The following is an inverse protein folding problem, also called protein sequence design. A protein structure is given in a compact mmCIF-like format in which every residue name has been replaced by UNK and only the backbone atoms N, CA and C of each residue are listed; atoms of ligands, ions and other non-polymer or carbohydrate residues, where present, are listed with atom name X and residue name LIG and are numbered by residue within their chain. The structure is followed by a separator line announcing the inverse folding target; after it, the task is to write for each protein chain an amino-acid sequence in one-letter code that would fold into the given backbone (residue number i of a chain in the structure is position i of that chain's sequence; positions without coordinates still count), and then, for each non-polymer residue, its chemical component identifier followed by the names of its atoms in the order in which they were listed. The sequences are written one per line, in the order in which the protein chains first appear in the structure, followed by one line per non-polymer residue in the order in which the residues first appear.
data_IF_943278718942
#
_entry.id   IF_943278718942
#
_cell.length_a   1.000
_cell.length_b   1.000
_cell.length_c   1.000
_cell.angle_alpha   90.00
_cell.angle_beta   90.00
_cell.angle_gamma   90.00
#
_symmetry.space_group_name_H-M   'P 1'
#
loop_
_entity.id
_entity.type
_entity.pdbx_description
1 polymer ?
#
# COMPACT_ATOMS: atom_id res chain seq x y z
N UNK A 1 -6.35 46.22 29.26
CA UNK A 1 -5.79 44.81 29.93
C UNK A 1 -6.71 43.75 28.83
N UNK A 2 -5.49 43.09 27.81
CA UNK A 2 -5.99 41.93 27.07
C UNK A 2 -5.94 40.95 27.38
N UNK A 3 -7.04 40.20 27.59
CA UNK A 3 -6.24 38.71 27.76
C UNK A 3 -6.09 38.32 26.61
N UNK A 4 -4.16 37.21 26.71
CA UNK A 4 -4.31 36.47 26.09
C UNK A 4 -4.98 35.34 25.16
N UNK A 5 -5.39 35.14 23.70
CA UNK A 5 -6.28 34.32 23.93
C UNK A 5 -5.39 32.94 23.58
N UNK A 6 -5.86 32.04 24.27
CA UNK A 6 -5.64 30.88 24.04
C UNK A 6 -4.86 29.62 23.22
N UNK A 7 -4.41 30.32 22.30
CA UNK A 7 -4.49 29.84 21.10
C UNK A 7 -4.46 28.45 21.02
N UNK A 8 -5.44 27.56 20.72
CA UNK A 8 -5.46 26.37 20.08
C UNK A 8 -4.60 25.57 19.07
N UNK A 9 -3.83 24.46 19.90
CA UNK A 9 -2.53 24.09 18.76
C UNK A 9 -3.42 24.01 17.64
N UNK A 10 -2.34 24.69 16.93
CA UNK A 10 -2.61 24.39 15.26
C UNK A 10 -2.61 22.60 14.57
N UNK A 11 -3.52 22.47 13.50
CA UNK A 11 -3.48 21.01 13.34
C UNK A 11 -1.98 20.24 13.48
N UNK A 12 -1.63 19.53 13.52
CA UNK A 12 -0.55 18.83 13.30
C UNK A 12 0.18 18.54 12.26
N UNK A 13 1.60 18.72 11.67
CA UNK A 13 2.20 18.48 10.92
C UNK A 13 1.70 17.60 10.19
N UNK A 14 2.20 17.48 8.71
CA UNK A 14 1.64 15.78 7.96
C UNK A 14 2.47 14.62 8.61
N UNK A 15 3.65 15.28 8.22
CA UNK A 15 4.78 14.30 8.72
C UNK A 15 4.42 13.67 10.39
N UNK A 16 3.79 14.52 11.07
CA UNK A 16 3.19 13.77 12.79
C UNK A 16 2.27 12.93 12.27
N UNK A 17 1.10 13.17 11.60
CA UNK A 17 0.05 12.54 10.65
C UNK A 17 0.01 11.19 10.32
N UNK A 18 1.19 11.35 9.34
CA UNK A 18 1.68 10.40 8.59
C UNK A 18 2.42 8.94 9.30
N UNK A 19 3.42 9.66 10.11
CA UNK A 19 4.02 8.62 11.63
C UNK A 19 3.11 8.10 12.02
N UNK A 20 1.95 8.59 12.73
CA UNK A 20 0.75 8.44 13.65
C UNK A 20 -0.12 7.42 12.94
N UNK A 21 -0.02 7.21 11.54
CA UNK A 21 -1.13 6.50 11.18
C UNK A 21 -0.72 5.17 10.71
N UNK A 22 0.73 5.45 10.55
CA UNK A 22 1.34 3.77 9.98
C UNK A 22 1.91 3.17 11.17
N UNK A 23 2.42 3.53 11.73
CA UNK A 23 2.58 3.70 13.35
C UNK A 23 1.14 2.52 14.28
N UNK A 24 0.26 3.38 14.06
CA UNK A 24 -1.22 2.63 14.66
C UNK A 24 -1.54 1.94 13.34
N UNK A 25 -1.51 1.50 12.15
CA UNK A 25 -1.61 0.53 11.83
C UNK A 25 -0.35 -0.80 12.09
N UNK A 26 0.32 -0.57 12.26
CA UNK A 26 1.59 -1.66 12.65
C UNK A 26 1.04 -1.97 14.01
N UNK A 27 1.22 -0.78 14.71
CA UNK A 27 0.20 -1.25 15.91
C UNK A 27 -0.73 -2.49 15.90
N UNK A 28 -1.93 -1.88 15.12
CA UNK A 28 -3.20 -3.00 15.26
C UNK A 28 -2.66 -4.25 14.80
N UNK A 29 -1.59 -3.96 13.45
CA UNK A 29 -1.21 -5.65 13.11
C UNK A 29 -0.79 -6.53 14.45
N UNK A 30 0.23 -5.52 15.24
CA UNK A 30 0.96 -6.22 16.43
C UNK A 30 -0.50 -6.70 17.57
N UNK A 31 -1.83 -6.00 17.50
CA UNK A 31 -2.74 -6.32 17.74
C UNK A 31 -3.79 -7.38 17.91
N UNK A 32 -3.55 -7.56 16.49
CA UNK A 32 -4.52 -8.85 16.08
C UNK A 32 -3.71 -9.90 15.88
N UNK A 33 -2.53 -10.03 15.80
CA UNK A 33 -1.44 -10.91 15.88
C UNK A 33 -1.31 -11.63 17.52
N UNK A 34 -1.47 -10.69 18.49
CA UNK A 34 -1.70 -11.16 20.02
C UNK A 34 -2.81 -11.85 20.34
N UNK A 35 -4.50 -11.53 19.57
CA UNK A 35 -5.54 -12.25 19.63
C UNK A 35 -5.39 -13.27 18.73
N UNK A 36 -5.34 -13.31 17.54
CA UNK A 36 -4.93 -14.84 17.31
C UNK A 36 -4.01 -15.77 18.17
N UNK A 37 -2.63 -15.01 18.33
CA UNK A 37 -1.83 -15.92 19.48
C UNK A 37 -2.52 -16.36 20.83
N UNK A 38 -3.87 -15.88 21.59
CA UNK A 38 -4.66 -15.81 22.83
C UNK A 38 -5.83 -16.73 22.82
N UNK A 39 -6.24 -16.49 21.74
CA UNK A 39 -7.57 -17.05 21.14
C UNK A 39 -7.44 -18.55 20.64
N UNK A 40 -8.31 -19.35 21.46
CA UNK A 40 -8.71 -20.52 20.25
C UNK A 40 -9.21 -20.75 19.31
N UNK A 41 -9.04 -19.01 18.08
CA UNK A 41 -9.86 -19.10 17.55
C UNK A 41 -8.75 -18.83 15.90
N UNK A 42 -8.99 -19.07 14.84
CA UNK A 42 -8.20 -19.24 13.79
C UNK A 42 -8.35 -18.08 13.04
N UNK A 43 -8.11 -17.23 13.54
CA UNK A 43 -8.39 -15.89 12.71
C UNK A 43 -7.42 -15.72 11.31
N UNK A 44 -6.48 -16.29 11.12
CA UNK A 44 -5.87 -16.87 9.88
C UNK A 44 -6.91 -17.07 8.75
N UNK A 45 -7.69 -18.19 9.14
CA UNK A 45 -8.74 -18.64 8.15
C UNK A 45 -9.18 -17.68 7.41
N UNK A 46 -9.30 -16.35 7.80
CA UNK A 46 -10.60 -15.24 7.28
C UNK A 46 -9.31 -14.42 5.85
N UNK A 47 -8.37 -15.18 5.63
CA UNK A 47 -7.68 -14.72 4.82
C UNK A 47 -8.01 -14.69 3.22
N UNK A 48 -7.24 -14.57 2.15
CA UNK A 48 -7.78 -15.41 0.92
C UNK A 48 -7.78 -16.21 0.81
N UNK A 49 -8.41 -17.43 0.40
CA UNK A 49 -8.53 -18.35 -0.12
C UNK A 49 -9.19 -18.34 -1.75
N UNK A 50 -7.95 -18.83 -2.45
CA UNK A 50 -8.24 -19.04 -3.83
C UNK A 50 -9.70 -19.01 -4.33
N UNK A 51 -10.27 -18.41 -5.77
CA UNK A 51 -11.50 -18.80 -5.83
C UNK A 51 -12.42 -19.52 -5.34
N UNK A 52 -12.52 -19.08 -4.39
CA UNK A 52 -13.79 -19.39 -3.49
C UNK A 52 -14.63 -18.19 -3.06
N UNK A 53 -15.88 -18.27 -2.87
CA UNK A 53 -17.37 -17.20 -2.65
C UNK A 53 -16.60 -17.04 -1.37
N UNK A 54 -16.71 -17.33 -0.17
CA UNK A 54 -16.11 -17.10 1.16
C UNK A 54 -14.70 -16.94 1.31
N UNK A 55 -13.46 -17.12 0.56
CA UNK A 55 -12.61 -16.58 0.29
C UNK A 55 -12.06 -15.49 -0.12
N UNK A 56 -13.43 -14.85 -0.75
CA UNK A 56 -13.23 -13.44 -1.33
C UNK A 56 -13.14 -12.08 0.03
N UNK A 57 -14.12 -12.89 1.19
CA UNK A 57 -13.81 -12.13 2.36
C UNK A 57 -12.26 -11.54 2.63
N UNK A 58 -11.58 -12.31 2.25
CA UNK A 58 -10.33 -12.36 2.34
C UNK A 58 -9.49 -11.04 1.90
N UNK A 59 -10.28 -10.59 0.75
CA UNK A 59 -9.36 -9.61 -0.02
C UNK A 59 -9.43 -8.49 1.37
N UNK A 60 -10.41 -8.07 2.27
CA UNK A 60 -10.70 -7.04 3.64
C UNK A 60 -9.57 -7.39 4.47
N UNK A 61 -9.30 -8.77 4.87
CA UNK A 61 -8.88 -8.71 6.20
C UNK A 61 -7.08 -9.73 5.50
N UNK A 62 -7.25 -9.70 4.80
CA UNK A 62 -5.29 -10.35 4.31
C UNK A 62 -4.51 -9.83 4.56
N UNK A 63 -4.50 -8.88 4.69
CA UNK A 63 -3.19 -7.85 5.03
C UNK A 63 -3.07 -7.33 6.82
N UNK A 64 -4.15 -7.58 7.14
CA UNK A 64 -4.35 -7.17 8.73
C UNK A 64 -4.04 -8.74 9.58
N UNK A 65 -3.81 -10.38 8.72
CA UNK A 65 -3.69 -11.30 9.50
C UNK A 65 -2.17 -11.82 9.09
N UNK A 66 -1.56 -12.32 9.99
CA UNK A 66 -0.08 -12.91 10.07
C UNK A 66 0.03 -14.24 10.61
N UNK A 67 0.81 -15.08 9.71
CA UNK A 67 0.61 -16.77 10.50
C UNK A 67 1.21 -17.08 11.26
N UNK A 68 2.31 -16.07 12.03
CA UNK A 68 3.09 -16.10 13.30
C UNK A 68 3.85 -14.81 13.62
N UNK A 69 4.37 -14.63 14.57
CA UNK A 69 5.40 -13.32 14.59
C UNK A 69 6.45 -12.94 13.99
N UNK A 70 6.82 -13.99 13.53
CA UNK A 70 8.25 -14.03 12.48
C UNK A 70 7.85 -13.45 11.04
N UNK A 71 6.90 -13.87 10.33
CA UNK A 71 5.83 -13.20 9.33
C UNK A 71 5.41 -11.83 9.56
N UNK A 72 4.87 -11.29 10.72
CA UNK A 72 4.39 -10.33 10.97
C UNK A 72 5.61 -9.24 11.42
N UNK A 73 7.04 -9.78 11.96
CA UNK A 73 8.39 -9.06 12.40
C UNK A 73 9.01 -8.66 11.30
N UNK A 74 9.15 -9.50 10.13
CA UNK A 74 9.82 -9.22 8.56
C UNK A 74 9.30 -8.39 7.76
N UNK A 75 7.70 -7.90 8.41
CA UNK A 75 6.72 -7.04 7.55
C UNK A 75 7.32 -5.41 7.94
N UNK A 76 7.45 -5.26 9.01
CA UNK A 76 7.41 -4.11 10.26
C UNK A 76 8.50 -3.33 9.46
N UNK A 77 9.09 -3.08 9.80
CA UNK A 77 10.55 -2.30 8.76
C UNK A 77 9.63 -1.57 7.25
N UNK A 78 9.73 -2.86 6.52
CA UNK A 78 8.85 -2.56 5.05
C UNK A 78 7.93 -1.27 5.23
N UNK A 79 6.83 -1.66 6.35
CA UNK A 79 5.97 -1.17 6.28
C UNK A 79 5.84 0.44 6.92
N UNK A 80 6.60 0.59 7.86
CA UNK A 80 7.18 1.55 9.18
C UNK A 80 7.70 2.71 8.07
N UNK A 81 8.39 2.05 6.96
CA UNK A 81 9.25 3.24 5.84
C UNK A 81 8.50 3.51 4.53
N UNK A 82 7.66 2.33 3.92
CA UNK A 82 7.10 2.65 3.05
C UNK A 82 5.76 3.15 3.19
N UNK A 83 4.97 2.98 4.20
CA UNK A 83 3.90 3.05 4.53
C UNK A 83 4.27 5.13 4.90
N UNK A 84 5.49 4.90 5.37
CA UNK A 84 5.39 6.57 5.78
C UNK A 84 5.54 7.59 4.98
N UNK A 85 6.47 6.66 3.75
CA UNK A 85 6.62 7.72 2.60
C UNK A 85 5.62 7.71 1.19
N UNK A 86 4.58 6.69 1.61
CA UNK A 86 3.39 7.00 0.85
C UNK A 86 2.87 8.38 1.68
N UNK A 87 2.37 8.00 2.83
CA UNK A 87 1.65 9.07 3.56
C UNK A 87 1.85 10.57 3.69
N UNK A 88 3.33 10.60 3.66
CA UNK A 88 4.03 11.90 4.18
C UNK A 88 4.27 12.86 2.97
N UNK A 89 4.14 12.15 1.63
CA UNK A 89 3.83 12.48 0.06
C UNK A 89 2.12 13.38 0.07
N UNK A 90 1.46 12.90 0.59
CA UNK A 90 -0.02 13.39 0.60
C UNK A 90 -1.12 11.75 1.28
N UNK A 91 -1.50 12.81 2.95
CA UNK A 91 -1.90 11.52 2.88
C UNK A 91 -3.31 10.71 2.37
N UNK A 92 -4.30 11.78 1.81
CA UNK A 92 -5.33 11.07 0.80
C UNK A 92 -4.72 10.86 -0.17
N UNK A 93 -4.23 11.03 -0.69
CA UNK A 93 -3.76 10.25 -2.04
C UNK A 93 -2.38 8.87 -1.86
N UNK A 94 -1.93 9.01 -0.52
CA UNK A 94 -1.43 7.99 0.07
C UNK A 94 -2.16 6.45 0.50
N UNK A 95 -3.55 7.22 0.85
CA UNK A 95 -4.35 6.36 1.71
C UNK A 95 -5.31 5.43 0.13
N UNK A 96 -5.78 6.66 -0.94
CA UNK A 96 -6.04 6.44 -2.08
C UNK A 96 -5.43 5.22 -3.06
N UNK A 97 -3.83 5.34 -2.54
CA UNK A 97 -3.21 4.28 -3.29
C UNK A 97 -2.89 2.99 -2.65
N UNK A 98 -3.15 3.04 -1.38
CA UNK A 98 -3.02 1.98 -0.55
C UNK A 98 -4.44 1.33 -0.59
N UNK A 99 -5.88 1.32 -0.76
CA UNK A 99 -6.61 1.13 -1.76
C UNK A 99 -6.69 0.68 -2.82
N UNK A 100 -6.49 1.15 -3.34
CA UNK A 100 -5.79 0.55 -5.02
C UNK A 100 -5.06 -0.90 -4.76
N UNK A 101 -3.86 -0.69 -4.13
CA UNK A 101 -2.88 -2.09 -4.18
C UNK A 101 -3.50 -3.14 -3.24
N UNK A 102 -4.40 -2.57 -2.26
CA UNK A 102 -5.26 -3.66 -1.58
C UNK A 102 -6.32 -4.74 -2.43
N UNK A 103 -6.87 -3.59 -2.84
CA UNK A 103 -8.19 -4.45 -4.08
C UNK A 103 -7.41 -5.17 -4.90
N UNK A 104 -6.49 -4.53 -5.54
CA UNK A 104 -6.07 -5.09 -6.84
C UNK A 104 -5.01 -6.46 -6.71
N UNK A 105 -4.28 -6.22 -5.57
CA UNK A 105 -3.29 -7.31 -5.14
C UNK A 105 -4.38 -8.10 -4.65
N UNK A 106 -5.39 -8.21 -3.70
CA UNK A 106 -6.28 -9.38 -2.87
C UNK A 106 -7.17 -9.77 -4.14
N UNK A 107 -7.58 -9.19 -4.92
CA UNK A 107 -8.21 -9.80 -5.95
C UNK A 107 -7.25 -10.91 -6.92
N UNK A 108 -6.21 -10.45 -7.09
CA UNK A 108 -5.47 -11.02 -8.22
C UNK A 108 -4.66 -12.11 -7.35
N UNK A 109 -4.67 -11.97 -6.12
CA UNK A 109 -4.56 -13.47 -5.17
C UNK A 109 -5.23 -14.27 -5.21
N UNK A 110 -6.91 -13.84 -4.85
CA UNK A 110 -8.02 -14.68 -4.99
C UNK A 110 -8.13 -15.56 -6.66
N UNK A 111 -8.06 -14.23 -7.38
CA UNK A 111 -8.13 -15.30 -9.07
C UNK A 111 -7.01 -16.45 -9.51
N UNK A 112 -5.97 -15.78 -9.23
CA UNK A 112 -4.53 -16.62 -9.50
C UNK A 112 -3.77 -17.58 -8.89
N UNK A 113 -3.62 -17.31 -7.21
CA UNK A 113 -2.86 -18.25 -6.78
C UNK A 113 -3.71 -19.44 -6.75
N UNK A 114 -2.87 -20.52 -6.21
CA UNK A 114 -2.86 -21.57 -5.83
C UNK A 114 -4.04 -22.09 -4.77
N UNK A 115 -4.74 -23.12 -5.44
CA UNK A 115 -6.01 -23.28 -4.60
C UNK A 115 -6.05 -24.50 -3.07
N UNK A 116 -6.30 -24.19 -1.96
CA UNK A 116 -6.14 -25.37 -1.17
C UNK A 116 -5.14 -24.84 -0.23
N UNK A 117 -4.94 -23.11 -0.14
CA UNK A 117 -4.35 -22.55 0.80
C UNK A 117 -4.74 -20.91 1.04
N UNK A 118 -4.45 -20.45 2.02
CA UNK A 118 -5.45 -19.23 2.62
C UNK A 118 -3.73 -18.43 2.73
N UNK A 119 -4.26 -17.36 1.71
CA UNK A 119 -3.61 -15.94 1.58
C UNK A 119 -3.26 -15.20 2.77
N UNK A 120 -2.20 -14.61 3.48
CA UNK A 120 -2.26 -13.49 4.34
C UNK A 120 -1.09 -12.77 4.67
N UNK A 121 -1.15 -11.76 5.44
CA UNK A 121 0.33 -10.92 5.44
C UNK A 121 -0.02 -9.65 4.64
N UNK A 122 0.72 -8.91 5.48
CA UNK A 122 0.64 -7.16 5.02
C UNK A 122 1.77 -7.08 3.71
N UNK A 123 2.41 -8.16 3.55
CA UNK A 123 3.82 -7.87 2.52
C UNK A 123 2.97 -7.25 0.89
N UNK A 124 1.41 -7.60 0.79
CA UNK A 124 0.50 -7.04 -0.50
C UNK A 124 0.77 -5.45 -0.35
N UNK A 125 1.23 -4.88 0.70
CA UNK A 125 1.26 -3.40 0.73
C UNK A 125 2.06 -2.98 0.70
N UNK A 126 3.52 -3.83 1.12
CA UNK A 126 4.99 -3.76 0.80
C UNK A 126 5.16 -3.22 -0.34
N UNK A 127 4.66 -4.69 -1.52
CA UNK A 127 5.26 -4.31 -2.66
C UNK A 127 4.44 -3.28 -3.63
N UNK A 128 3.24 -3.46 -3.13
CA UNK A 128 2.41 -2.45 -4.10
C UNK A 128 3.22 -0.77 -3.50
N UNK A 129 3.31 -0.28 -2.33
CA UNK A 129 4.08 0.90 -1.99
C UNK A 129 5.51 1.26 -2.68
N UNK A 130 6.35 0.04 -2.84
CA UNK A 130 7.49 0.05 -3.49
C UNK A 130 7.26 0.23 -4.37
N UNK A 131 6.71 -0.14 -5.62
CA UNK A 131 6.64 0.17 -7.31
C UNK A 131 5.58 1.01 -7.25
N UNK A 132 5.22 1.38 -6.10
CA UNK A 132 4.09 2.83 -6.69
C UNK A 132 5.41 4.20 -6.29
N UNK A 133 5.80 3.78 -4.95
CA UNK A 133 7.25 4.93 -4.62
C UNK A 133 8.12 5.30 -5.87
N UNK A 134 8.40 3.81 -6.24
CA UNK A 134 9.61 3.97 -7.94
C UNK A 134 8.73 4.92 -9.00
N UNK A 135 7.34 4.59 -9.46
CA UNK A 135 6.71 5.13 -10.63
C UNK A 135 6.43 6.11 -10.25
N UNK A 136 5.34 6.49 -9.47
CA UNK A 136 4.99 7.98 -9.33
C UNK A 136 5.70 9.22 -9.52
N UNK A 137 6.67 9.60 -9.57
CA UNK A 137 7.80 10.18 -10.37
C UNK A 137 7.59 10.53 -11.67
N UNK A 138 7.74 8.95 -12.31
CA UNK A 138 7.71 8.95 -13.59
C UNK A 138 6.35 10.09 -14.14
N UNK A 139 4.93 8.97 -13.48
CA UNK A 139 3.77 9.46 -14.30
C UNK A 139 3.65 10.80 -14.01
N UNK A 140 4.06 11.63 -12.81
CA UNK A 140 3.51 12.46 -13.10
C UNK A 140 4.96 13.67 -13.44
N UNK A 141 5.97 13.31 -14.07
CA UNK A 141 7.43 13.62 -14.22
C UNK A 141 7.55 15.16 -13.15
N UNK A 142 7.89 14.41 -11.91
CA UNK A 142 8.47 15.18 -10.72
C UNK A 142 9.83 14.68 -10.55
N UNK A 143 10.54 15.55 -10.78
CA UNK A 143 12.13 15.58 -10.84
C UNK A 143 12.44 14.53 -8.95
N UNK A 144 11.49 15.25 -8.31
CA UNK A 144 11.72 14.87 -6.58
C UNK A 144 10.96 14.03 -6.50
N UNK A 145 9.92 13.35 -6.89
CA UNK A 145 9.43 11.95 -6.72
C UNK A 145 10.24 10.83 -7.34
N UNK A 146 11.07 10.82 -8.52
CA UNK A 146 12.15 10.26 -9.28
C UNK A 146 13.09 9.94 -8.49
N UNK A 147 13.98 11.25 -7.91
CA UNK A 147 14.91 11.01 -6.80
C UNK A 147 14.60 10.30 -5.71
N UNK A 148 13.34 10.33 -5.08
CA UNK A 148 12.61 9.34 -4.14
C UNK A 148 12.61 8.28 -4.65
N UNK A 149 12.08 7.59 -5.68
CA UNK A 149 11.87 6.77 -6.23
C UNK A 149 13.02 5.83 -6.83
N UNK A 150 14.27 6.29 -7.35
CA UNK A 150 15.67 5.95 -7.29
C UNK A 150 15.86 5.50 -5.61
N UNK A 151 16.19 6.18 -4.84
CA UNK A 151 16.83 5.87 -3.33
C UNK A 151 16.08 4.54 -3.05
N UNK A 152 14.59 4.74 -3.08
CA UNK A 152 13.86 3.25 -2.51
C UNK A 152 14.59 2.05 -3.18
N UNK A 153 14.10 2.03 -4.69
CA UNK A 153 14.78 1.06 -5.70
C UNK A 153 16.26 0.74 -5.05
N UNK A 154 17.38 1.30 -4.37
CA UNK A 154 18.23 0.98 -4.64
C UNK A 154 18.19 0.37 -3.10
N UNK A 155 17.73 0.80 -2.16
CA UNK A 155 17.18 0.61 -0.73
C UNK A 155 16.48 -0.73 -0.31
N UNK A 156 15.46 -0.80 -1.71
CA UNK A 156 14.33 -2.12 -1.12
C UNK A 156 13.93 -2.50 -2.48
N UNK A 157 14.47 -2.54 -3.53
CA UNK A 157 14.42 -3.23 -4.68
C UNK A 157 14.83 -4.38 -4.79
N UNK A 158 16.06 -5.51 -3.62
CA UNK A 158 15.94 -6.64 -3.08
C UNK A 158 14.25 -7.44 -2.93
N UNK A 159 13.50 -6.76 -2.31
CA UNK A 159 12.03 -7.12 -1.84
C UNK A 159 11.59 -7.39 -3.47
N UNK A 160 11.82 -6.97 -4.60
CA UNK A 160 11.04 -7.29 -5.63
C UNK A 160 11.25 -8.87 -5.77
N UNK A 161 12.45 -9.18 -5.69
CA UNK A 161 12.48 -10.61 -5.88
C UNK A 161 11.56 -11.47 -5.25
N UNK A 162 10.95 -11.04 -4.23
CA UNK A 162 9.96 -12.04 -4.13
C UNK A 162 8.65 -12.57 -4.95
N UNK A 163 8.56 -11.86 -5.74
CA UNK A 163 7.58 -12.15 -7.03
C UNK A 163 8.00 -13.39 -7.32
N UNK A 164 9.12 -13.87 -7.58
CA UNK A 164 9.66 -14.98 -8.29
C UNK A 164 8.45 -16.47 -7.09
N UNK A 165 7.84 -17.16 -7.65
CA UNK A 165 7.74 -18.34 -7.22
C UNK A 165 9.03 -19.27 -6.37
N UNK A 166 9.98 -19.08 -5.35
CA UNK A 166 10.82 -19.61 -4.86
C UNK A 166 11.17 -20.27 -3.22
N UNK A 167 9.86 -20.10 -2.82
CA UNK A 167 9.42 -20.35 -1.55
C UNK A 167 7.89 -20.93 -1.65
N UNK A 168 7.21 -21.91 -1.57
CA UNK A 168 5.97 -22.67 -1.78
C UNK A 168 4.91 -21.76 -0.54
N UNK A 169 5.78 -21.49 0.53
CA UNK A 169 5.17 -21.11 1.80
C UNK A 169 4.74 -19.56 1.60
N UNK A 170 5.37 -19.00 0.48
CA UNK A 170 5.12 -17.38 0.21
C UNK A 170 4.19 -16.80 -0.78
N UNK A 171 3.04 -16.14 -0.67
CA UNK A 171 2.55 -15.76 -1.52
C UNK A 171 2.94 -14.93 -2.97
N UNK A 172 3.67 -15.11 -3.46
CA UNK A 172 4.46 -14.73 -4.28
C UNK A 172 3.43 -14.05 -5.29
N UNK A 173 2.48 -15.09 -5.46
CA UNK A 173 1.37 -13.82 -6.57
C UNK A 173 0.36 -13.08 -5.68
N UNK A 174 0.26 -12.85 -4.10
CA UNK A 174 0.00 -11.71 -3.40
C UNK A 174 0.97 -10.72 -4.05
N UNK A 175 2.47 -10.69 -3.65
CA UNK A 175 3.58 -9.97 -4.36
C UNK A 175 3.28 -8.92 -5.44
N UNK A 176 3.51 -10.28 -6.60
CA UNK A 176 3.19 -9.93 -7.57
C UNK A 176 1.98 -9.21 -8.07
N UNK A 177 0.27 -9.25 -7.68
CA UNK A 177 -0.54 -8.43 -7.55
C UNK A 177 -0.52 -7.18 -6.65
N UNK A 178 0.17 -7.65 -5.80
CA UNK A 178 0.41 -5.64 -4.66
C UNK A 178 1.38 -4.93 -5.03
N UNK A 179 2.33 -5.85 -6.03
CA UNK A 179 3.45 -4.52 -7.21
C UNK A 179 2.19 -3.69 -8.39
N UNK A 180 1.79 -5.21 -9.00
CA UNK A 180 0.55 -4.52 -10.03
C UNK A 180 -0.16 -3.43 -10.01
N UNK A 181 -0.38 -3.48 -8.33
CA UNK A 181 -1.56 -2.17 -8.04
C UNK A 181 -0.83 -1.42 -7.68
N UNK A 182 0.47 -1.40 -7.24
CA UNK A 182 0.86 -0.22 -7.12
C UNK A 182 1.82 0.65 -8.56
N UNK A 183 2.22 0.05 -9.20
CA UNK A 183 2.28 0.95 -10.46
C UNK A 183 0.65 1.30 -10.86
N UNK A 184 -0.32 0.63 -11.11
CA UNK A 184 -1.65 1.19 -11.69
C UNK A 184 -2.05 2.03 -10.61
N UNK A 185 -2.08 2.12 -8.93
CA UNK A 185 -2.36 3.16 -8.31
C UNK A 185 -1.39 4.52 -8.92
N UNK A 186 0.02 4.58 -9.19
CA UNK A 186 0.77 5.40 -9.46
C UNK A 186 0.11 6.16 -10.54
N UNK A 187 -0.21 5.11 -12.20
CA UNK A 187 -0.71 5.47 -12.87
C UNK A 187 -2.17 6.58 -12.80
N UNK A 188 -3.46 5.97 -12.03
CA UNK A 188 -4.38 6.49 -12.07
C UNK A 188 -4.50 7.98 -11.81
N UNK A 189 -3.55 8.10 -10.07
CA UNK A 189 -3.60 9.06 -8.97
C UNK A 189 -3.27 10.30 -10.21
N UNK A 190 -2.13 10.16 -11.04
CA UNK A 190 -1.18 11.23 -11.70
C UNK A 190 -2.39 11.45 -12.58
N UNK A 191 -3.33 11.14 -13.45
CA UNK A 191 -3.94 11.61 -14.10
C UNK A 191 -4.50 12.85 -14.03
N UNK A 192 -4.84 13.86 -12.97
CA UNK A 192 -4.96 15.56 -12.84
C UNK A 192 -3.52 16.00 -13.02
N UNK A 193 -2.65 15.72 -12.31
CA UNK A 193 -1.24 16.12 -12.87
C UNK A 193 -1.32 16.37 -14.33
N UNK A 194 -1.57 15.25 -15.22
CA UNK A 194 -1.86 15.05 -16.63
C UNK A 194 -2.15 15.99 -16.87
N UNK A 195 -3.15 16.17 -16.81
CA UNK A 195 -4.94 16.84 -17.33
C UNK A 195 -4.24 18.24 -17.72
N UNK A 196 -4.02 18.71 -16.27
CA UNK A 196 -3.36 20.74 -15.98
C UNK A 196 -2.05 20.93 -16.71
N UNK A 197 -1.27 20.06 -17.30
CA UNK A 197 -0.26 19.99 -18.32
C UNK A 197 -0.68 19.92 -19.38
N UNK A 198 -1.65 19.76 -20.16
CA UNK A 198 -2.11 19.52 -21.26
C UNK A 198 -2.59 20.69 -21.85
N UNK A 199 -1.85 21.31 -22.86
CA UNK A 199 -2.25 22.41 -23.58
C UNK A 199 -3.31 22.71 -24.11
N UNK A 200 -4.17 23.64 -23.70
CA UNK A 200 -5.87 24.36 -23.82
C UNK A 200 -5.94 23.74 -25.16
N UNK A 201 -7.02 23.14 -25.52
CA UNK A 201 -7.36 22.81 -27.17
C UNK A 201 -7.51 24.04 -27.52
N UNK A 202 -6.59 23.89 -28.74
CA UNK A 202 -6.79 25.49 -29.80
C UNK A 202 -7.79 24.71 -30.25
N UNK A 203 -8.94 26.40 -30.58
CA UNK A 203 -10.01 26.20 -30.82
C UNK A 203 -9.93 26.09 -32.72
N UNK A 204 -10.71 24.89 -33.45
CA UNK A 204 -10.85 24.67 -34.68
C UNK A 204 -11.15 25.73 -35.36
N UNK A 205 -11.19 26.66 -35.63
CA UNK A 205 -12.13 28.19 -36.30
C UNK A 205 -12.69 27.14 -37.55
N UNK A 206 -13.80 26.91 -37.39
CA UNK A 206 -14.20 25.80 -39.02
C UNK A 206 -14.48 27.76 -39.45
N UNK A 207 -13.53 27.77 -40.26
CA UNK A 207 -13.98 28.86 -41.15
C UNK A 207 -14.99 28.61 -42.32
N UNK A 208 -16.29 29.03 -42.51
CA UNK A 208 -17.39 28.33 -43.39
C UNK A 208 -18.01 30.37 -43.52
#
# INVERSE_FOLDING_TARGET
MTVPDGSRPGPRPVWQRAALLIAGFVALLYGVEAVDAAAPADLDSAGIEPRTADGLWGVAFAPVLHADWAHLSANTIPLLVLGFLVLVSGIGRGLAATAIIWVVGGLGTWLTAGSGFVHIGASILVFGWLTYLITRGIFTRQSSQIVIGVIVLFVYGGILWGVLPSDPRVSWQGHLFGAVGGVLAAWLLSADERRRRRPPAVPTSSFG
#
